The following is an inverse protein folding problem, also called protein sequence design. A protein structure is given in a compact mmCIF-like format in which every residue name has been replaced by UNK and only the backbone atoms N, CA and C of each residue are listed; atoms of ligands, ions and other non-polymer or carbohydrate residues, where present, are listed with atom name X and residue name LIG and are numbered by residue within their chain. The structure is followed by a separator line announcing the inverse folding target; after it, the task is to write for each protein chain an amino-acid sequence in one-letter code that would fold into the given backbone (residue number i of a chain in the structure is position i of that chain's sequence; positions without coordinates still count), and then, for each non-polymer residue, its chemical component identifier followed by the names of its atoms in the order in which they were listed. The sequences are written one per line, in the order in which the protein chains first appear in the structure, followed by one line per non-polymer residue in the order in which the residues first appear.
data_IF_931850711007
#
_entry.id   IF_931850711007
#
_cell.length_a   1.000
_cell.length_b   1.000
_cell.length_c   1.000
_cell.angle_alpha   90.00
_cell.angle_beta   90.00
_cell.angle_gamma   90.00
#
_symmetry.space_group_name_H-M   'P 1'
#
loop_
_entity.id
_entity.type
_entity.pdbx_description
1 polymer ?
#
# COMPACT_ATOMS: atom_id res chain seq x y z
N UNK A 1 -1.06 -17.41 1.68
CA UNK A 1 -2.10 -17.61 0.99
C UNK A 1 -3.04 -16.45 0.86
N UNK A 2 -3.32 -15.92 -0.47
CA UNK A 2 -3.14 -14.68 -1.11
C UNK A 2 -5.21 -14.90 -1.07
N UNK A 3 -5.66 -14.89 -0.04
CA UNK A 3 -7.27 -14.58 0.23
C UNK A 3 -7.60 -13.36 -0.12
N UNK A 4 -7.97 -12.83 -1.22
CA UNK A 4 -9.25 -12.27 -1.77
C UNK A 4 -10.37 -12.68 -1.31
N UNK A 5 -11.21 -12.83 -0.53
CA UNK A 5 -12.53 -13.38 -0.04
C UNK A 5 -13.13 -12.69 -0.97
N UNK A 6 -13.49 -13.74 -1.89
CA UNK A 6 -14.87 -13.17 -2.74
C UNK A 6 -15.94 -13.78 -1.67
N UNK A 7 -16.63 -12.61 -1.74
CA UNK A 7 -17.93 -12.67 -1.07
C UNK A 7 -18.56 -11.28 -0.59
N UNK A 8 -19.43 -10.97 -1.88
CA UNK A 8 -20.49 -9.75 -1.77
C UNK A 8 -19.38 -8.55 -2.35
N UNK A 9 -19.97 -8.61 -3.91
CA UNK A 9 -19.54 -7.45 -4.90
C UNK A 9 -21.34 -6.47 -4.32
N UNK A 10 -20.71 -5.74 -3.05
CA UNK A 10 -21.20 -4.27 -2.94
C UNK A 10 -19.94 -3.55 -2.93
N UNK A 11 -20.54 -2.15 -4.17
CA UNK A 11 -19.16 -1.44 -4.46
C UNK A 11 -18.75 -1.44 -3.25
N UNK A 12 -17.57 -1.03 -2.80
CA UNK A 12 -17.03 -1.34 -1.64
C UNK A 12 -15.57 0.46 -2.51
N UNK A 13 -16.59 0.92 -2.40
CA UNK A 13 -15.85 2.61 -1.96
C UNK A 13 -15.08 2.93 -0.88
N UNK A 14 -14.26 2.59 -1.18
CA UNK A 14 -13.11 2.20 0.14
C UNK A 14 -12.93 3.85 0.15
N UNK A 15 -13.70 4.10 1.34
CA UNK A 15 -13.41 5.35 1.41
C UNK A 15 -12.24 5.66 2.48
N UNK A 16 -11.37 5.45 2.51
CA UNK A 16 -10.16 6.04 2.59
C UNK A 16 -8.92 5.05 2.27
N UNK A 17 -8.01 5.36 2.37
CA UNK A 17 -6.46 4.25 2.29
C UNK A 17 -5.50 5.36 2.99
N UNK A 18 -4.67 4.36 3.62
CA UNK A 18 -3.54 4.80 4.32
C UNK A 18 -2.12 3.92 3.99
N UNK A 19 -0.76 4.35 3.47
CA UNK A 19 -0.08 3.93 2.82
C UNK A 19 1.24 4.04 3.72
N UNK A 20 2.16 2.85 3.87
CA UNK A 20 3.21 2.52 4.22
C UNK A 20 4.40 3.23 3.61
N UNK A 21 5.64 3.52 4.28
CA UNK A 21 6.42 3.23 2.91
C UNK A 21 6.94 2.82 2.21
N UNK A 22 7.05 1.61 1.89
CA UNK A 22 7.81 0.91 1.33
C UNK A 22 6.88 0.65 -0.03
N UNK A 23 5.43 0.63 0.08
CA UNK A 23 4.74 1.01 -1.29
C UNK A 23 5.13 2.21 -2.35
N UNK A 24 5.04 3.43 -1.10
CA UNK A 24 5.45 4.12 -1.70
C UNK A 24 6.89 4.67 -2.50
N UNK A 25 7.86 4.27 -1.54
CA UNK A 25 9.47 3.96 -2.04
C UNK A 25 9.18 2.94 -3.73
N UNK A 26 8.88 1.99 -3.78
CA UNK A 26 8.92 1.37 -4.99
C UNK A 26 7.89 1.56 -6.26
N UNK A 27 7.17 2.30 -5.71
CA UNK A 27 5.95 2.78 -6.84
C UNK A 27 6.66 4.14 -7.41
N UNK A 28 7.24 4.90 -6.64
CA UNK A 28 8.04 6.14 -6.80
C UNK A 28 9.46 5.47 -7.85
N UNK A 29 9.87 5.09 -7.39
CA UNK A 29 11.45 4.65 -8.03
C UNK A 29 11.09 4.15 -9.88
N UNK A 30 9.91 2.77 -9.22
CA UNK A 30 9.19 2.63 -10.85
C UNK A 30 8.83 3.62 -11.63
N UNK A 31 8.42 4.84 -11.14
CA UNK A 31 8.11 6.04 -11.91
C UNK A 31 5.98 5.50 -11.98
N UNK A 32 5.57 4.44 -10.67
CA UNK A 32 4.34 3.99 -11.11
C UNK A 32 3.56 4.83 -9.48
N UNK A 33 3.56 6.25 -9.08
CA UNK A 33 3.50 6.74 -8.01
C UNK A 33 1.94 7.35 -8.13
N UNK A 34 1.10 7.57 -9.49
CA UNK A 34 0.10 7.71 -9.65
C UNK A 34 -0.88 6.54 -9.59
N UNK A 35 -0.45 5.56 -9.70
CA UNK A 35 -0.95 4.33 -9.28
C UNK A 35 -2.03 4.08 -8.41
N UNK A 36 -1.20 4.92 -7.04
CA UNK A 36 -1.74 4.82 -5.86
C UNK A 36 -3.01 5.36 -6.03
N UNK A 37 -3.21 6.86 -6.74
CA UNK A 37 -4.99 7.52 -6.93
C UNK A 37 -5.69 6.83 -7.53
N UNK A 38 -5.41 5.52 -7.91
CA UNK A 38 -6.41 4.33 -8.64
C UNK A 38 -7.19 3.28 -7.96
N UNK A 39 -6.80 3.09 -6.60
CA UNK A 39 -6.91 2.81 -5.49
C UNK A 39 -7.79 3.37 -4.48
N UNK A 40 -8.52 4.59 -4.70
CA UNK A 40 -9.18 5.47 -4.30
C UNK A 40 -8.73 6.85 -3.75
N UNK A 41 -9.58 7.45 -2.96
CA UNK A 41 -9.06 8.59 -2.14
C UNK A 41 -10.21 9.24 -1.16
N UNK A 42 -10.09 9.62 -0.35
CA UNK A 42 -8.23 9.92 0.00
C UNK A 42 -7.32 9.13 0.40
N UNK A 43 -6.08 9.78 0.14
CA UNK A 43 -5.26 8.49 0.68
C UNK A 43 -4.23 9.32 1.61
N UNK A 44 -3.84 8.58 2.85
CA UNK A 44 -3.74 9.30 3.67
C UNK A 44 -1.98 8.47 3.59
N UNK A 45 -1.16 9.71 4.47
CA UNK A 45 0.10 8.93 4.60
C UNK A 45 0.42 9.57 6.29
N UNK A 46 0.86 8.69 7.43
CA UNK A 46 1.29 9.03 8.62
C UNK A 46 2.14 9.83 8.83
N UNK A 47 2.38 10.94 9.41
CA UNK A 47 3.59 11.54 9.71
C UNK A 47 4.80 10.68 9.94
N UNK A 48 4.74 9.52 10.77
CA UNK A 48 5.63 8.73 10.81
C UNK A 48 6.31 8.11 9.50
N UNK A 49 5.38 7.72 8.66
CA UNK A 49 5.99 7.10 7.60
C UNK A 49 6.29 8.27 6.81
N UNK A 50 6.17 9.97 6.31
CA UNK A 50 6.65 10.98 6.30
C UNK A 50 8.13 11.03 6.34
N UNK A 51 8.19 11.05 7.51
CA UNK A 51 9.05 11.28 8.29
C UNK A 51 10.41 10.63 8.08
N UNK A 52 10.44 8.76 7.86
CA UNK A 52 11.10 8.07 7.52
C UNK A 52 11.43 8.16 6.12
N UNK A 53 10.58 8.73 5.12
CA UNK A 53 10.75 9.09 3.60
C UNK A 53 11.99 10.06 3.71
N UNK A 54 11.27 11.02 3.96
CA UNK A 54 12.42 12.49 4.24
C UNK A 54 13.97 11.79 4.95
N UNK A 55 14.26 10.97 5.62
CA UNK A 55 15.35 10.63 5.72
C UNK A 55 16.45 10.26 4.64
N UNK A 56 16.03 9.76 4.15
CA UNK A 56 16.00 9.22 2.26
C UNK A 56 16.96 10.94 1.35
N UNK A 57 16.71 11.70 2.11
CA UNK A 57 17.21 12.79 1.50
C UNK A 57 16.21 13.98 -0.52
N UNK A 58 16.28 15.04 -0.09
CA UNK A 58 15.45 15.50 -1.49
C UNK A 58 15.98 15.06 -2.26
N UNK A 59 16.95 14.34 -2.59
CA UNK A 59 17.94 13.58 -4.09
C UNK A 59 16.57 12.44 -4.37
N UNK A 60 15.81 11.98 -3.54
CA UNK A 60 14.96 10.57 -3.22
C UNK A 60 13.82 10.87 -4.05
N UNK A 61 13.63 9.98 -5.23
CA UNK A 61 12.37 10.24 -6.56
C UNK A 61 11.10 10.11 -5.35
N UNK A 62 11.08 9.49 -4.08
CA UNK A 62 9.95 9.23 -3.54
C UNK A 62 9.89 10.94 -2.47
N UNK A 63 10.52 11.29 -2.32
CA UNK A 63 10.63 13.06 -1.48
C UNK A 63 9.80 13.50 -2.39
N UNK A 64 10.25 13.59 -3.34
CA UNK A 64 9.87 14.62 -4.59
C UNK A 64 8.75 14.22 -4.78
N UNK A 65 7.84 13.02 -5.01
CA UNK A 65 7.13 12.34 -5.66
C UNK A 65 6.02 12.70 -4.44
N UNK A 66 6.03 12.39 -3.13
CA UNK A 66 5.22 12.75 -2.63
C UNK A 66 5.35 14.46 -2.02
N UNK A 67 6.21 15.67 -2.45
CA UNK A 67 5.97 16.78 -2.20
C UNK A 67 5.01 17.48 -3.11
N UNK A 68 5.24 16.76 -4.21
CA UNK A 68 4.46 17.09 -5.96
C UNK A 68 2.94 16.65 -5.36
N UNK A 69 2.38 15.53 -4.77
CA UNK A 69 1.23 15.10 -4.87
C UNK A 69 -0.17 15.60 -3.92
N UNK A 70 -0.21 16.68 -3.94
CA UNK A 70 -0.97 17.65 -3.08
C UNK A 70 -2.59 16.72 -3.14
N UNK A 71 -2.97 15.10 -3.31
CA UNK A 71 -3.82 14.86 -3.18
C UNK A 71 -3.52 13.64 -2.02
N UNK A 72 -2.41 14.14 -1.67
CA UNK A 72 -1.55 13.16 -0.43
C UNK A 72 -1.47 13.55 0.53
N UNK A 73 -2.99 13.32 1.81
CA UNK A 73 -3.03 13.95 2.82
C UNK A 73 -2.17 13.28 3.72
N UNK A 74 -1.98 14.21 4.78
CA UNK A 74 -0.77 13.83 5.87
C UNK A 74 -1.55 13.48 7.20
N UNK A 75 -1.39 12.88 8.20
CA UNK A 75 -2.79 12.50 9.18
C UNK A 75 -1.64 12.51 10.20
N UNK A 76 -2.34 11.89 11.84
CA UNK A 76 -1.31 11.16 12.86
C UNK A 76 -2.91 10.43 13.35
N UNK A 77 -2.14 9.26 13.60
CA UNK A 77 -3.47 8.78 14.12
C UNK A 77 -3.23 9.60 15.84
N UNK A 78 -4.71 9.50 16.45
CA UNK A 78 -5.06 10.08 17.41
C UNK A 78 -4.84 9.49 18.68
N UNK A 79 -4.44 7.73 18.48
CA UNK A 79 -3.88 7.11 19.88
C UNK A 79 -3.33 5.69 18.76
N UNK A 80 -1.89 5.24 19.26
CA UNK A 80 -1.45 4.05 19.05
C UNK A 80 -1.81 3.20 19.87
N UNK A 81 -2.69 1.96 18.83
CA UNK A 81 -3.36 1.06 19.58
C UNK A 81 -2.07 0.19 20.01
N UNK A 82 -2.49 -0.12 21.27
CA UNK A 82 -1.73 -1.16 22.29
C UNK A 82 -1.67 -2.71 21.49
N UNK A 83 -2.97 -2.78 20.82
CA UNK A 83 -2.83 -3.92 19.97
C UNK A 83 -2.21 -4.44 18.80
N UNK A 84 -1.56 -2.82 18.35
CA UNK A 84 -0.69 -3.09 17.34
C UNK A 84 0.26 -2.98 17.44
N UNK A 85 1.07 -2.63 18.66
CA UNK A 85 2.13 -1.93 19.29
C UNK A 85 2.46 -2.84 20.08
N UNK A 86 1.68 -4.19 20.28
CA UNK A 86 2.08 -5.63 20.99
C UNK A 86 3.09 -6.58 20.09
N UNK A 87 3.19 -5.78 18.50
CA UNK A 87 3.40 -6.70 17.67
C UNK A 87 4.60 -6.40 17.14
N UNK A 88 5.25 -5.04 17.59
CA UNK A 88 6.95 -4.35 17.69
C UNK A 88 7.21 -4.42 16.16
N UNK A 89 6.05 -3.64 15.52
CA UNK A 89 6.53 -3.16 14.69
C UNK A 89 7.23 -2.19 14.48
N UNK A 90 7.84 -1.35 12.86
CA UNK A 90 8.32 -0.29 13.20
C UNK A 90 7.20 0.89 13.03
N UNK A 91 8.02 2.48 13.17
CA UNK A 91 6.81 3.44 13.43
C UNK A 91 5.89 3.54 12.40
N UNK A 92 6.53 3.87 11.69
CA UNK A 92 5.58 3.99 9.86
C UNK A 92 4.27 2.91 10.16
N UNK A 93 4.76 1.49 10.12
CA UNK A 93 3.63 0.52 10.27
C UNK A 93 2.83 0.58 11.39
N UNK A 94 3.13 0.71 12.34
CA UNK A 94 2.25 1.07 13.73
C UNK A 94 1.58 2.68 13.33
N UNK A 95 2.15 3.45 13.24
CA UNK A 95 1.27 4.27 13.00
C UNK A 95 -0.18 4.10 11.47
N UNK A 96 0.64 3.16 10.77
CA UNK A 96 -0.59 3.02 9.61
C UNK A 96 -1.58 1.88 10.26
N UNK A 97 -1.33 1.18 10.93
CA UNK A 97 -2.58 -0.36 11.07
C UNK A 97 -3.45 0.86 12.30
N UNK A 98 -2.41 1.88 13.02
CA UNK A 98 -3.65 2.00 14.07
C UNK A 98 -4.50 3.22 13.54
N UNK A 99 -3.89 3.66 12.42
CA UNK A 99 -4.72 5.12 11.86
C UNK A 99 -5.88 3.65 11.12
N UNK A 100 -5.81 2.59 10.74
CA UNK A 100 -6.90 1.78 9.50
C UNK A 100 -8.03 1.05 11.13
N UNK A 101 -7.02 0.97 12.17
CA UNK A 101 -8.01 0.38 13.05
C UNK A 101 -9.18 1.39 13.92
N UNK A 102 -8.50 2.59 13.83
CA UNK A 102 -9.48 3.32 14.45
C UNK A 102 -10.43 3.84 13.20
N UNK A 103 -10.32 3.70 11.97
CA UNK A 103 -11.07 4.23 11.06
C UNK A 103 -11.42 3.02 10.30
N UNK A 104 -12.92 2.34 10.84
CA UNK A 104 -13.36 1.01 9.51
C UNK A 104 -14.01 1.24 8.31
N UNK A 105 -12.93 0.17 7.50
CA UNK A 105 -13.45 0.46 6.35
C UNK A 105 -12.18 1.06 5.62
N UNK A 106 -11.01 1.84 6.24
CA UNK A 106 -9.82 2.14 6.05
C UNK A 106 -9.08 1.12 5.32
N UNK A 107 -8.30 1.07 4.07
CA UNK A 107 -7.80 0.34 3.27
C UNK A 107 -6.18 0.49 3.77
N UNK A 108 -5.48 -0.10 4.45
CA UNK A 108 -4.12 -0.12 4.72
C UNK A 108 -3.51 -0.62 3.60
N UNK A 109 -2.43 0.11 2.93
CA UNK A 109 -1.43 0.04 2.04
C UNK A 109 0.18 -0.37 2.18
N UNK A 110 0.53 -2.06 2.37
CA UNK A 110 1.60 -2.41 3.28
C UNK A 110 2.11 -3.72 2.74
N UNK A 111 3.68 -3.37 2.25
CA UNK A 111 4.21 -4.82 1.92
C UNK A 111 4.51 -5.85 2.93
N UNK A 112 5.18 -5.21 4.26
CA UNK A 112 6.00 -5.89 5.26
C UNK A 112 5.09 -6.97 5.72
N UNK A 113 5.62 -8.04 5.46
CA UNK A 113 4.88 -9.63 5.84
C UNK A 113 4.48 -9.27 7.46
N UNK A 114 5.45 -8.51 8.10
CA UNK A 114 5.15 -8.66 9.75
C UNK A 114 3.83 -7.84 10.14
N UNK A 115 3.77 -7.06 9.39
CA UNK A 115 2.31 -5.84 9.00
C UNK A 115 1.42 -6.68 8.87
N UNK A 116 1.91 -6.68 7.78
CA UNK A 116 0.76 -7.99 6.91
C UNK A 116 -0.29 -8.46 7.83
N UNK A 117 0.75 -9.76 8.42
CA UNK A 117 0.02 -10.70 8.89
C UNK A 117 -0.73 -9.89 10.69
N UNK A 118 -0.19 -9.05 11.39
CA UNK A 118 -0.65 -7.69 12.39
C UNK A 118 -2.28 -6.98 11.91
N UNK A 119 -2.24 -6.48 10.33
CA UNK A 119 -3.53 -6.44 9.73
C UNK A 119 -4.50 -7.75 9.71
N UNK A 120 -4.29 -8.55 9.40
CA UNK A 120 -5.01 -9.96 9.19
C UNK A 120 -5.66 -9.99 10.35
N UNK A 121 -4.52 -10.22 11.16
CA UNK A 121 -4.95 -10.76 12.69
C UNK A 121 -6.30 -9.99 13.63
N UNK A 122 -6.03 -8.99 13.10
CA UNK A 122 -6.81 -7.66 13.31
C UNK A 122 -8.06 -6.94 12.64
N UNK A 123 -8.12 -7.84 11.69
CA UNK A 123 -9.59 -7.81 10.81
C UNK A 123 -9.31 -6.48 10.21
N UNK A 124 -8.03 -5.94 9.98
CA UNK A 124 -8.00 -4.59 8.63
C UNK A 124 -8.01 -4.98 6.84
N UNK A 125 -8.60 -4.33 6.46
CA UNK A 125 -8.52 -4.59 4.69
C UNK A 125 -7.17 -3.97 4.62
N UNK A 126 -6.50 -4.97 3.84
CA UNK A 126 -5.42 -4.28 3.78
C UNK A 126 -4.87 -5.37 1.91
N UNK A 127 -4.20 -3.96 1.07
CA UNK A 127 -3.60 -4.84 -0.33
C UNK A 127 -1.79 -4.16 0.23
N UNK A 128 -1.39 -4.90 -1.00
CA UNK A 128 0.19 -4.74 -0.86
C UNK A 128 0.49 -3.67 -2.37
N UNK A 129 1.49 -3.39 -2.76
CA UNK A 129 2.16 -2.73 -4.35
C UNK A 129 1.50 -3.97 -5.42
N UNK A 130 2.01 -4.51 -5.27
CA UNK A 130 1.50 -6.17 -6.47
C UNK A 130 -0.03 -5.98 -6.79
N UNK A 131 -0.61 -5.57 -5.42
CA UNK A 131 -2.43 -5.60 -5.23
C UNK A 131 -2.88 -4.17 -6.13
N UNK A 132 -2.04 -3.07 -5.89
CA UNK A 132 -2.47 -2.32 -6.71
C UNK A 132 -2.08 -2.05 -8.36
N UNK A 133 -1.38 -2.90 -9.00
CA UNK A 133 -1.21 -3.03 -9.90
C UNK A 133 -2.02 -3.87 -10.40
N UNK A 134 -2.30 -5.34 -9.99
CA UNK A 134 -3.54 -5.70 -10.18
C UNK A 134 -4.77 -5.08 -10.30
N UNK A 135 -5.07 -4.76 -9.06
CA UNK A 135 -6.44 -4.17 -9.41
C UNK A 135 -6.67 -2.68 -10.14
N UNK A 136 -5.40 -2.26 -10.84
CA UNK A 136 -5.24 -1.04 -12.02
C UNK A 136 -5.91 -1.70 -13.04
N UNK A 137 -4.89 -3.31 -13.28
CA UNK A 137 -5.32 -4.07 -14.57
C UNK A 137 -6.97 -4.57 -14.54
N UNK A 138 -7.66 -4.66 -13.35
CA UNK A 138 -8.83 -5.20 -13.32
C UNK A 138 -9.48 -4.83 -13.88
N UNK A 139 -9.05 -2.96 -13.50
CA UNK A 139 -10.33 -1.87 -13.67
C UNK A 139 -10.38 -1.40 -14.93
N UNK A 140 -9.43 -2.04 -15.79
CA UNK A 140 -8.86 -1.48 -17.05
C UNK A 140 -8.00 -0.08 -16.98
N UNK A 141 -7.77 -0.06 -16.06
CA UNK A 141 -6.81 1.82 -16.56
C UNK A 141 -4.89 1.30 -16.84
N UNK A 142 -5.14 0.15 -16.46
CA UNK A 142 -3.76 -0.81 -17.36
C UNK A 142 -3.74 -1.59 -18.32
N UNK A 143 -3.41 -1.51 -19.46
CA UNK A 143 -2.97 -2.44 -20.08
C UNK A 143 -3.26 -4.29 -20.27
N UNK A 144 -1.32 -4.01 -19.10
CA UNK A 144 -1.04 -4.97 -18.87
C UNK A 144 -0.14 -4.75 -17.40
N UNK A 145 -0.28 -5.83 -16.44
CA UNK A 145 -0.07 -5.97 -15.34
C UNK A 145 1.94 -6.31 -15.51
N UNK A 146 2.19 -7.19 -16.22
CA UNK A 146 3.48 -8.00 -16.12
C UNK A 146 4.74 -6.94 -16.31
N UNK A 147 4.47 -5.78 -17.64
CA UNK A 147 5.71 -4.81 -17.31
C UNK A 147 5.71 -3.88 -16.24
N UNK A 148 4.69 -3.81 -15.25
CA UNK A 148 4.83 -2.66 -14.20
C UNK A 148 5.30 -3.45 -13.19
N UNK A 149 4.84 -4.32 -13.05
CA UNK A 149 5.67 -5.15 -11.73
C UNK A 149 7.12 -5.73 -12.27
N UNK A 150 7.41 -6.29 -13.53
CA UNK A 150 8.78 -5.49 -13.96
C UNK A 150 9.25 -4.34 -13.31
N UNK A 151 9.04 -3.50 -13.55
CA UNK A 151 9.25 -2.23 -13.43
C UNK A 151 9.81 -2.00 -11.22
N UNK A 152 8.64 -2.51 -10.65
CA UNK A 152 8.90 -2.62 -9.35
C UNK A 152 10.04 -3.24 -8.86
N UNK A 153 10.37 -4.54 -9.32
CA UNK A 153 11.39 -5.44 -9.42
C UNK A 153 12.69 -4.94 -9.73
N UNK A 154 12.46 -4.05 -11.08
CA UNK A 154 13.93 -3.12 -10.98
C UNK A 154 14.22 -2.03 -10.04
N UNK A 155 12.59 -1.49 -9.57
CA UNK A 155 13.21 -0.73 -8.42
C UNK A 155 13.57 -1.51 -6.89
N UNK A 156 13.92 -2.70 -6.73
CA UNK A 156 14.13 -3.52 -5.78
C UNK A 156 13.21 -4.14 -4.88
N UNK A 157 12.17 -4.33 -5.52
CA UNK A 157 10.78 -4.81 -4.89
C UNK A 157 10.90 -6.51 -4.92
N UNK A 158 11.37 -7.03 -3.95
CA UNK A 158 11.25 -8.71 -3.82
C UNK A 158 10.14 -9.18 -3.94
N UNK A 159 9.94 -9.98 -5.15
CA UNK A 159 8.79 -10.65 -5.49
C UNK A 159 9.31 -11.82 -6.62
N UNK A 160 9.00 -13.16 -5.98
CA UNK A 160 9.32 -14.26 -6.67
C UNK A 160 8.14 -14.77 -7.42
N UNK A 161 8.97 -15.47 -8.63
CA UNK A 161 7.90 -15.67 -9.37
C UNK A 161 7.24 -17.00 -9.07
N UNK A 162 6.96 -17.64 -7.93
CA UNK A 162 6.07 -18.11 -7.41
C UNK A 162 5.08 -17.31 -6.61
N UNK A 163 5.17 -16.34 -6.47
CA UNK A 163 3.83 -15.12 -6.28
C UNK A 163 3.48 -14.74 -7.46
N UNK A 164 4.04 -13.88 -8.10
CA UNK A 164 3.77 -13.68 -9.45
C UNK A 164 2.65 -14.11 -10.25
N UNK A 165 3.53 -15.61 -10.93
CA UNK A 165 2.89 -16.32 -12.08
C UNK A 165 1.10 -16.56 -11.30
N UNK A 166 1.19 -16.83 -10.69
CA UNK A 166 -0.78 -17.32 -9.76
C UNK A 166 -1.38 -15.90 -10.08
N UNK A 167 -0.26 -14.78 -9.19
CA UNK A 167 -1.21 -13.32 -9.23
C UNK A 167 -1.83 -12.72 -10.54
N UNK A 168 -1.10 -13.18 -11.25
CA UNK A 168 -0.83 -12.41 -12.76
C UNK A 168 -1.91 -13.30 -13.90
N UNK A 169 -2.43 -14.69 -13.48
CA UNK A 169 -3.53 -15.39 -14.13
C UNK A 169 -4.34 -14.74 -13.22
N UNK A 170 -4.77 -14.17 -12.60
CA UNK A 170 -6.02 -13.94 -12.03
C UNK A 170 -6.41 -12.40 -12.35
N UNK A 171 -6.14 -12.19 -13.11
CA UNK A 171 -6.15 -10.85 -13.81
C UNK A 171 -5.79 -11.31 -15.50
N UNK A 172 -6.01 -12.43 -15.96
CA UNK A 172 -5.64 -12.50 -17.32
C UNK A 172 -4.55 -12.57 -17.72
N UNK A 173 -3.33 -12.95 -17.21
CA UNK A 173 -1.66 -12.64 -17.85
C UNK A 173 -0.99 -14.01 -17.59
#
# INVERSE_FOLDING_TARGET
MWIWTSSREKSLVTESLVVNASPLIYLAHAGLFPLLQSAGSPIRIPWAVRAEIQRRGSGDPTVRAIEAASWLEQVEPLEISQRVEAWGLGPGETSVLSWALSHPGCLAILDDLAGRRCAQFLGIPLTGTLGLVLRAKRTGQISAARPLVEKLRDAGMYLSDRVLEPALRLVGE
#
